data_IF_033686541989
#
_entry.id   IF_033686541989
#
_cell.length_a   1.000
_cell.length_b   1.000
_cell.length_c   1.000
_cell.angle_alpha   90.00
_cell.angle_beta   90.00
_cell.angle_gamma   90.00
#
_symmetry.space_group_name_H-M   'P 1'
#
loop_
_entity.id
_entity.type
_entity.pdbx_description
1 polymer ?
#
# COMPACT_ATOMS: atom_id res chain seq x y z
N UNK A 1 -12.08 -3.88 -28.43
CA UNK A 1 -10.58 -3.72 -28.79
C UNK A 1 -9.90 -5.07 -28.17
N UNK A 2 -10.09 -6.02 -28.19
CA UNK A 2 -9.31 -7.17 -27.18
C UNK A 2 -7.97 -6.22 -26.65
N UNK A 3 -7.01 -7.02 -25.88
CA UNK A 3 -5.72 -6.12 -25.45
C UNK A 3 -5.25 -7.34 -26.39
N UNK A 4 -4.86 -6.86 -27.62
CA UNK A 4 -3.79 -7.59 -28.40
C UNK A 4 -2.42 -8.01 -27.29
N UNK A 5 -2.24 -9.17 -27.46
CA UNK A 5 -0.74 -9.90 -26.58
C UNK A 5 0.46 -8.76 -26.46
N UNK A 6 0.58 -7.95 -25.60
CA UNK A 6 2.21 -7.66 -25.31
C UNK A 6 3.04 -8.66 -25.69
N UNK A 7 3.46 -8.52 -26.70
CA UNK A 7 4.25 -9.98 -26.97
C UNK A 7 5.65 -10.07 -26.01
N UNK A 8 5.44 -11.21 -26.57
CA UNK A 8 7.08 -11.95 -25.04
C UNK A 8 8.42 -11.03 -25.27
N UNK A 9 8.12 -10.33 -26.51
CA UNK A 9 9.80 -9.21 -27.16
C UNK A 9 9.61 -8.05 -26.60
N UNK A 10 8.70 -7.57 -25.96
CA UNK A 10 9.21 -6.21 -24.85
C UNK A 10 9.73 -6.39 -23.62
N UNK A 11 10.48 -5.20 -24.01
CA UNK A 11 11.68 -5.20 -22.40
C UNK A 11 10.40 -4.81 -21.16
N UNK A 12 10.63 -4.89 -20.13
CA UNK A 12 10.09 -4.48 -18.74
C UNK A 12 9.65 -3.32 -19.16
N UNK A 13 10.32 -2.06 -19.33
CA UNK A 13 10.17 -1.02 -19.16
C UNK A 13 9.21 -0.07 -20.60
N UNK A 14 9.45 -0.91 -22.02
CA UNK A 14 8.50 -0.82 -22.57
C UNK A 14 7.00 -1.38 -22.30
N UNK A 15 7.24 -2.78 -21.98
CA UNK A 15 5.60 -3.11 -21.09
C UNK A 15 4.94 -2.63 -20.22
N UNK A 16 5.43 -1.80 -19.31
CA UNK A 16 5.29 -0.26 -17.85
C UNK A 16 5.02 0.90 -18.92
N UNK A 17 5.29 1.34 -20.08
CA UNK A 17 5.35 2.10 -20.69
C UNK A 17 3.77 2.19 -21.33
N UNK A 18 3.73 0.88 -22.19
CA UNK A 18 2.67 0.76 -22.50
C UNK A 18 1.11 0.11 -21.56
N UNK A 19 1.36 -0.15 -20.51
CA UNK A 19 0.69 -0.64 -19.47
C UNK A 19 0.14 1.08 -18.98
N UNK A 20 1.35 2.08 -18.81
CA UNK A 20 0.92 3.25 -17.94
C UNK A 20 -0.09 4.06 -18.92
N UNK A 21 -0.36 3.76 -20.44
CA UNK A 21 -0.68 4.58 -21.60
C UNK A 21 -2.31 4.00 -21.19
N UNK A 22 -2.76 3.34 -20.79
CA UNK A 22 -3.74 3.16 -20.59
C UNK A 22 -4.94 3.94 -19.97
N UNK A 23 -3.98 4.49 -19.25
CA UNK A 23 -4.56 5.74 -18.08
C UNK A 23 -4.66 6.99 -18.92
N UNK A 24 -5.08 6.92 -20.56
CA UNK A 24 -5.59 7.73 -21.71
C UNK A 24 -6.79 7.21 -21.59
N UNK A 25 -7.65 5.88 -21.05
CA UNK A 25 -8.78 5.46 -21.67
C UNK A 25 -9.74 5.55 -19.97
N UNK A 26 -8.85 6.26 -19.01
CA UNK A 26 -10.14 7.04 -17.97
C UNK A 26 -11.50 7.45 -18.29
N UNK A 27 -12.31 7.42 -18.10
CA UNK A 27 -13.77 8.34 -17.96
C UNK A 27 -13.32 9.43 -16.60
N UNK A 28 -13.70 9.84 -16.49
CA UNK A 28 -14.06 11.12 -15.38
C UNK A 28 -14.35 10.52 -13.81
N UNK A 29 -15.26 9.03 -14.21
CA UNK A 29 -15.37 8.15 -12.97
C UNK A 29 -13.84 7.60 -12.73
N UNK A 30 -13.55 6.97 -13.38
CA UNK A 30 -12.01 6.43 -12.89
C UNK A 30 -11.01 7.49 -12.30
N UNK A 31 -11.24 8.68 -12.92
CA UNK A 31 -10.26 10.08 -12.39
C UNK A 31 -10.43 9.81 -10.74
N UNK A 32 -11.93 10.05 -10.57
CA UNK A 32 -12.61 10.13 -9.17
C UNK A 32 -11.45 9.63 -8.31
N UNK A 33 -12.00 8.35 -8.84
CA UNK A 33 -11.68 7.18 -7.82
C UNK A 33 -10.01 6.64 -8.04
N UNK A 34 -9.85 6.86 -8.33
CA UNK A 34 -7.95 6.91 -8.67
C UNK A 34 -7.22 7.89 -8.03
N UNK A 35 -7.62 9.05 -8.31
CA UNK A 35 -7.52 10.60 -7.03
C UNK A 35 -7.49 10.29 -5.72
N UNK A 36 -8.78 9.50 -5.30
CA UNK A 36 -9.34 9.55 -3.97
C UNK A 36 -8.77 8.52 -3.35
N UNK A 37 -8.29 7.35 -4.09
CA UNK A 37 -7.60 6.46 -3.41
C UNK A 37 -5.94 6.54 -3.84
N UNK A 38 -5.64 7.65 -4.33
CA UNK A 38 -4.08 7.63 -4.72
C UNK A 38 -3.56 8.69 -3.31
N UNK A 39 -4.71 9.79 -3.02
CA UNK A 39 -4.80 10.81 -2.04
C UNK A 39 -4.48 9.81 -0.48
N UNK A 40 -5.55 8.81 -0.43
CA UNK A 40 -5.92 8.28 0.86
C UNK A 40 -4.35 7.65 1.34
N UNK A 41 -3.79 7.13 -0.41
CA UNK A 41 -2.18 6.37 0.46
C UNK A 41 -1.24 7.25 0.41
N UNK A 42 -1.19 8.11 0.28
CA UNK A 42 0.13 9.31 -0.42
C UNK A 42 0.00 10.18 0.65
N UNK A 43 -1.15 10.14 1.56
CA UNK A 43 -1.56 11.25 2.92
C UNK A 43 -1.02 10.19 3.81
N UNK A 44 -0.79 9.06 3.84
CA UNK A 44 0.02 7.88 5.59
C UNK A 44 1.17 8.36 5.04
N UNK A 45 2.01 8.33 3.75
CA UNK A 45 3.25 8.80 3.32
C UNK A 45 3.70 10.13 3.87
N UNK A 46 3.02 10.76 3.35
CA UNK A 46 3.33 12.03 3.37
C UNK A 46 2.99 13.14 5.06
N UNK A 47 2.37 11.95 6.14
CA UNK A 47 1.96 12.21 7.19
C UNK A 47 3.24 11.91 7.93
N UNK A 48 3.77 10.58 7.68
CA UNK A 48 4.49 10.02 8.40
C UNK A 48 6.09 10.32 8.20
N UNK A 49 6.27 10.65 7.13
CA UNK A 49 6.85 11.61 6.61
C UNK A 49 7.80 12.87 7.40
N UNK A 50 6.46 13.65 7.07
CA UNK A 50 6.52 15.02 7.52
C UNK A 50 7.02 14.36 9.66
N UNK A 51 6.29 13.42 10.51
CA UNK A 51 6.36 13.30 11.55
C UNK A 51 7.73 12.89 11.91
N UNK A 52 8.70 12.14 11.04
CA UNK A 52 9.75 11.70 11.31
C UNK A 52 11.04 13.08 10.57
N UNK A 53 10.50 13.74 9.96
CA UNK A 53 11.41 14.93 9.61
C UNK A 53 11.14 16.01 10.18
N UNK A 54 10.31 16.51 11.12
CA UNK A 54 10.44 17.40 12.28
C UNK A 54 10.77 16.64 13.78
N UNK A 55 11.24 15.45 13.93
CA UNK A 55 11.52 15.01 15.04
C UNK A 55 12.53 14.88 14.75
N UNK A 56 13.53 14.77 13.68
CA UNK A 56 14.91 14.66 13.13
C UNK A 56 15.39 16.51 12.62
N UNK A 57 14.48 17.08 12.42
CA UNK A 57 14.67 18.60 13.02
C UNK A 57 14.85 19.13 14.47
N UNK A 58 14.27 18.66 15.08
CA UNK A 58 14.67 18.44 16.90
C UNK A 58 14.97 17.86 17.17
N UNK A 59 16.67 16.81 17.01
CA UNK A 59 17.71 16.49 16.67
C UNK A 59 17.04 15.29 17.57
N UNK A 60 16.26 14.51 17.21
CA UNK A 60 15.35 13.26 17.62
C UNK A 60 16.25 11.87 16.86
N UNK A 61 16.97 11.18 17.46
CA UNK A 61 17.36 10.52 16.91
C UNK A 61 16.50 9.10 16.80
N UNK A 62 16.28 8.65 15.58
CA UNK A 62 15.42 7.56 15.29
C UNK A 62 16.22 6.23 15.15
N UNK A 63 15.87 5.19 16.01
CA UNK A 63 16.48 3.95 15.43
C UNK A 63 16.34 3.35 13.57
N UNK A 64 17.50 3.46 13.18
CA UNK A 64 17.47 3.36 11.70
C UNK A 64 16.32 2.65 10.74
N UNK A 65 15.94 1.50 11.51
CA UNK A 65 14.51 0.66 11.20
C UNK A 65 13.32 1.48 10.79
N UNK A 66 13.12 2.71 11.52
CA UNK A 66 12.01 3.21 11.28
C UNK A 66 11.68 4.01 10.08
N UNK A 67 12.97 3.96 9.66
CA UNK A 67 12.90 4.69 8.10
C UNK A 67 12.48 3.85 7.19
N UNK A 68 12.04 2.41 7.25
CA UNK A 68 11.32 1.58 6.30
C UNK A 68 10.54 1.65 6.49
N UNK A 69 9.69 2.59 7.58
CA UNK A 69 8.26 2.63 7.34
C UNK A 69 7.66 3.47 6.40
N UNK A 70 8.30 4.77 6.04
CA UNK A 70 8.39 5.62 5.45
C UNK A 70 8.15 4.73 3.84
N UNK A 71 9.46 4.29 3.88
CA UNK A 71 10.00 3.69 2.48
C UNK A 71 9.15 2.36 1.96
N UNK A 72 8.59 1.52 2.67
CA UNK A 72 7.60 0.75 2.59
C UNK A 72 6.35 1.59 2.24
N UNK A 73 5.85 2.11 2.84
CA UNK A 73 4.90 2.84 2.47
C UNK A 73 5.15 3.29 1.01
N UNK A 74 6.30 4.27 0.73
CA UNK A 74 6.11 4.84 -0.79
C UNK A 74 6.40 3.85 -1.97
N UNK A 75 7.02 2.38 -1.26
CA UNK A 75 7.00 1.10 -2.44
C UNK A 75 5.38 1.07 -2.83
N UNK A 76 5.10 0.87 -1.22
CA UNK A 76 3.62 0.21 -1.73
C UNK A 76 2.21 1.63 -2.69
N UNK A 77 2.82 2.40 -2.26
CA UNK A 77 2.19 3.60 -3.33
C UNK A 77 2.12 3.50 -4.49
N UNK A 78 3.69 3.50 -4.84
CA UNK A 78 4.06 3.52 -6.63
C UNK A 78 3.43 2.67 -6.64
N UNK A 79 3.57 1.06 -6.23
CA UNK A 79 2.91 0.08 -6.93
C UNK A 79 1.48 -0.03 -6.84
N UNK A 80 0.56 0.02 -5.95
CA UNK A 80 -0.58 0.68 -5.99
C UNK A 80 -1.13 1.93 -7.32
N UNK A 81 -0.30 2.53 -7.72
CA UNK A 81 -0.72 3.62 -8.51
C UNK A 81 -0.50 2.55 -9.78
N UNK A 82 0.41 1.71 -10.10
CA UNK A 82 0.46 0.96 -11.16
C UNK A 82 -0.87 -0.04 -11.76
N UNK A 83 -0.93 -0.88 -9.98
CA UNK A 83 -1.98 -1.77 -10.47
C UNK A 83 -3.80 -0.82 -10.35
N UNK A 84 -3.60 0.23 -9.82
CA UNK A 84 -5.07 0.45 -10.01
C UNK A 84 -5.31 1.11 -11.37
N UNK A 85 -4.24 1.77 -12.35
CA UNK A 85 -4.08 1.64 -14.08
C UNK A 85 -5.01 0.26 -14.90
N UNK A 86 -4.86 -0.92 -14.03
CA UNK A 86 -5.42 -1.99 -14.41
C UNK A 86 -6.53 -1.91 -13.90
N UNK A 87 -6.99 -1.82 -12.57
CA UNK A 87 -8.22 -1.82 -12.48
C UNK A 87 -9.69 -0.84 -13.09
N UNK A 88 -8.87 0.34 -13.28
CA UNK A 88 -9.45 1.24 -14.07
C UNK A 88 -9.71 0.70 -15.61
N UNK A 89 -9.04 0.11 -16.36
CA UNK A 89 -9.09 0.23 -17.35
C UNK A 89 -9.30 -1.27 -17.72
N UNK A 90 -7.84 -2.31 -17.90
CA UNK A 90 -7.74 -3.64 -18.17
C UNK A 90 -8.74 -4.58 -17.47
N UNK A 91 -9.07 -4.12 -16.09
CA UNK A 91 -9.34 -5.76 -14.93
C UNK A 91 -10.80 -5.32 -14.12
N UNK A 92 -11.71 -3.97 -14.66
CA UNK A 92 -13.23 -3.92 -14.49
C UNK A 92 -14.09 -5.02 -14.42
N UNK A 93 -13.92 -6.35 -15.06
CA UNK A 93 -14.48 -7.16 -15.14
C UNK A 93 -14.49 -7.86 -14.07
N UNK A 94 -12.93 -8.50 -13.63
CA UNK A 94 -12.76 -9.11 -12.48
C UNK A 94 -12.68 -8.12 -11.02
N UNK A 95 -12.89 -6.92 -11.39
CA UNK A 95 -13.03 -6.40 -9.65
C UNK A 95 -14.62 -6.62 -9.61
N UNK A 96 -15.61 -6.65 -10.82
CA UNK A 96 -17.19 -6.83 -10.24
C UNK A 96 -17.32 -8.71 -10.27
N UNK A 97 -16.27 -9.30 -10.76
CA UNK A 97 -17.19 -10.73 -10.39
C UNK A 97 -16.28 -11.30 -9.01
N UNK A 98 -15.54 -10.39 -8.12
CA UNK A 98 -15.18 -10.54 -7.02
C UNK A 98 -14.17 -9.77 -6.26
N UNK A 99 -12.99 -9.66 -7.13
CA UNK A 99 -11.44 -9.13 -6.32
C UNK A 99 -12.01 -7.68 -5.73
N UNK A 100 -12.60 -6.88 -6.17
CA UNK A 100 -13.48 -5.20 -5.44
C UNK A 100 -14.03 -5.43 -4.31
N UNK A 101 -14.24 -6.67 -3.68
CA UNK A 101 -15.00 -7.14 -2.18
C UNK A 101 -13.31 -7.66 -1.65
N UNK A 102 -12.65 -8.23 -2.06
CA UNK A 102 -11.44 -8.15 -1.38
C UNK A 102 -10.66 -7.25 -1.06
N UNK A 103 -10.35 -6.38 -2.26
CA UNK A 103 -9.65 -4.76 -2.10
C UNK A 103 -10.21 -4.39 -1.03
N UNK A 104 -11.59 -4.43 -0.50
CA UNK A 104 -12.05 -3.10 0.54
C UNK A 104 -11.96 -3.91 1.54
N UNK A 105 -12.15 -5.38 1.72
CA UNK A 105 -11.54 -6.17 3.19
C UNK A 105 -10.13 -6.08 3.33
N UNK A 106 -9.15 -5.92 2.47
CA UNK A 106 -7.74 -5.45 2.80
C UNK A 106 -7.74 -3.84 3.25
N UNK A 107 -8.75 -3.05 2.17
CA UNK A 107 -8.36 -1.50 2.58
C UNK A 107 -8.75 -1.46 4.50
N UNK A 108 -10.04 -2.24 4.50
CA UNK A 108 -10.68 -1.99 5.78
C UNK A 108 -9.35 -2.19 7.37
N UNK A 109 -8.84 -3.26 6.77
CA UNK A 109 -8.08 -3.91 7.77
C UNK A 109 -6.40 -3.25 7.68
N UNK A 110 -5.91 -2.94 6.98
CA UNK A 110 -4.53 -2.13 6.55
C UNK A 110 -4.93 -1.22 7.17
N UNK A 111 -5.44 0.01 6.81
CA UNK A 111 -5.85 0.88 7.50
C UNK A 111 -6.11 1.46 8.64
N UNK A 112 -7.12 0.34 9.02
CA UNK A 112 -7.41 0.01 11.05
C UNK A 112 -6.65 -0.24 11.91
N UNK A 113 -5.21 -0.93 11.21
CA UNK A 113 -4.36 -1.77 11.67
C UNK A 113 -3.27 -0.58 12.01
N UNK A 114 -3.17 0.11 10.99
CA UNK A 114 -2.34 1.29 11.29
C UNK A 114 -2.71 2.31 12.01
N UNK A 115 -4.00 2.59 12.39
CA UNK A 115 -4.75 3.44 13.22
C UNK A 115 -4.51 3.12 14.39
N UNK A 116 -5.13 1.68 14.88
CA UNK A 116 -4.70 0.88 15.81
C UNK A 116 -3.15 1.04 16.61
N UNK A 117 -2.32 1.33 15.81
CA UNK A 117 -0.98 0.94 15.98
C UNK A 117 -0.33 2.36 16.36
N UNK A 118 -1.12 3.49 15.58
CA UNK A 118 -1.02 5.06 16.49
C UNK A 118 -1.59 5.41 17.66
N UNK A 119 -2.91 4.37 18.07
CA UNK A 119 -3.35 4.32 19.50
C UNK A 119 -2.60 3.58 20.38
N UNK A 120 -1.84 2.68 20.56
CA UNK A 120 -0.88 1.91 20.83
C UNK A 120 0.12 2.92 21.68
N UNK A 121 -0.06 4.18 21.35
CA UNK A 121 1.39 4.88 21.56
C UNK A 121 0.93 5.32 23.09
N UNK A 122 -1.09 5.46 23.41
CA UNK A 122 -1.70 6.11 24.56
C UNK A 122 -2.25 5.13 25.23
N UNK A 123 -2.43 4.10 24.60
CA UNK A 123 -3.67 3.05 24.77
C UNK A 123 -3.07 1.39 24.36
N UNK A 124 -2.11 1.42 24.33
CA UNK A 124 -1.26 -0.18 24.09
C UNK A 124 -2.10 -1.41 24.73
N UNK A 125 -2.24 -1.26 25.83
CA UNK A 125 -3.18 -2.62 26.75
C UNK A 125 -4.25 -2.42 25.55
N UNK A 126 -5.10 -1.81 25.83
CA UNK A 126 -6.65 -1.85 24.61
C UNK A 126 -6.14 -1.87 23.22
N UNK A 127 -5.25 -1.36 22.38
CA UNK A 127 -5.75 -1.50 20.84
C UNK A 127 -3.85 -2.38 20.46
N UNK A 128 -3.34 -3.07 20.98
CA UNK A 128 -1.90 -4.07 20.46
C UNK A 128 -2.80 -5.20 20.27
N UNK A 129 -4.06 -5.96 20.99
CA UNK A 129 -4.83 -6.96 20.54
C UNK A 129 -5.44 -6.85 19.02
N UNK A 130 -6.23 -5.88 18.75
CA UNK A 130 -7.05 -5.22 17.51
C UNK A 130 -5.96 -5.11 16.30
N UNK A 131 -4.64 -4.60 16.71
CA UNK A 131 -3.56 -4.18 15.90
C UNK A 131 -3.51 -5.37 15.38
N UNK A 132 -2.56 -6.61 16.34
CA UNK A 132 -2.07 -7.46 15.63
C UNK A 132 -3.05 -8.41 14.74
N UNK A 133 -4.62 -8.50 14.94
CA UNK A 133 -5.60 -9.38 14.77
C UNK A 133 -5.77 -8.18 13.45
N UNK A 134 -6.00 -7.36 13.19
CA UNK A 134 -5.96 -6.29 11.92
C UNK A 134 -5.27 -6.78 10.88
N UNK A 135 -3.68 -6.63 11.35
CA UNK A 135 -2.45 -6.93 10.81
C UNK A 135 -2.68 -8.09 9.97
N UNK A 136 -2.93 -9.31 10.81
CA UNK A 136 -2.90 -10.99 10.27
C UNK A 136 -4.15 -10.93 9.34
N UNK A 137 -4.73 -10.46 9.53
CA UNK A 137 -6.39 -10.02 8.35
C UNK A 137 -5.80 -9.63 7.09
N UNK A 138 -5.19 -8.31 6.89
CA UNK A 138 -4.59 -7.71 6.16
C UNK A 138 -3.29 -8.48 5.43
N UNK A 139 -2.89 -9.53 5.92
CA UNK A 139 -1.96 -10.36 5.06
C UNK A 139 -2.58 -11.39 4.78
N UNK A 140 -4.19 -12.29 5.15
CA UNK A 140 -4.52 -13.30 5.13
C UNK A 140 -5.17 -12.50 3.84
N UNK A 141 -5.94 -10.98 3.28
CA UNK A 141 -6.65 -11.36 2.56
C UNK A 141 -5.93 -10.66 1.01
N UNK A 142 -4.67 -10.07 1.77
CA UNK A 142 -3.38 -9.97 0.45
C UNK A 142 -2.98 -11.27 0.06
N UNK A 143 -2.99 -12.28 0.35
CA UNK A 143 -2.69 -13.28 0.05
C UNK A 143 -4.01 -14.39 -0.92
N UNK A 144 -4.77 -13.81 0.14
CA UNK A 144 -5.93 -14.18 -1.03
C UNK A 144 -6.41 -13.46 -2.31
N UNK A 145 -5.98 -12.32 -2.81
CA UNK A 145 -5.47 -11.34 -3.69
C UNK A 145 -4.97 -11.42 -4.66
N UNK A 146 -3.45 -11.96 -3.93
CA UNK A 146 -2.55 -12.38 -4.46
C UNK A 146 -2.61 -13.43 -5.43
N UNK A 147 -3.58 -14.51 -4.41
CA UNK A 147 -3.53 -16.02 -5.10
C UNK A 147 -4.67 -15.65 -6.90
N UNK A 148 -5.48 -14.69 -6.49
CA UNK A 148 -6.49 -14.10 -7.90
C UNK A 148 -5.89 -13.49 -8.95
N UNK A 149 -4.75 -12.89 -8.50
CA UNK A 149 -3.63 -12.28 -9.62
C UNK A 149 -2.59 -13.56 -9.75
N UNK A 150 -1.94 -14.46 -9.46
CA UNK A 150 -1.60 -15.29 -10.01
C UNK A 150 -2.61 -16.72 -10.85
N UNK A 151 -3.99 -16.86 -10.14
CA UNK A 151 -4.66 -18.14 -11.15
C UNK A 151 -5.36 -16.89 -12.72
N UNK A 152 -5.12 -15.71 -12.49
CA UNK A 152 -5.06 -14.90 -13.87
C UNK A 152 -4.19 -15.17 -14.75
N UNK A 153 -2.92 -14.62 -13.78
CA UNK A 153 -2.06 -14.61 -14.76
C UNK A 153 -1.32 -16.58 -15.67
N UNK A 154 -1.33 -17.52 -15.06
CA UNK A 154 -1.30 -18.58 -15.38
C UNK A 154 -1.90 -19.26 -16.21
N UNK A 155 -3.53 -18.41 -15.67
CA UNK A 155 -4.71 -19.17 -16.94
C UNK A 155 -4.89 -18.52 -17.97
N UNK A 156 -4.18 -16.82 -18.28
CA UNK A 156 -4.41 -15.66 -19.25
C UNK A 156 -3.57 -16.08 -19.73
N UNK A 157 -2.39 -15.88 -19.69
CA UNK A 157 -0.82 -15.56 -19.97
C UNK A 157 -0.23 -14.37 -19.74
N UNK A 158 -0.77 -13.38 -19.05
CA UNK A 158 -0.65 -11.80 -19.28
C UNK A 158 -0.52 -11.00 -17.98
N UNK A 159 -0.08 -10.50 -18.05
CA UNK A 159 0.68 -9.10 -16.90
C UNK A 159 1.52 -9.06 -16.07
N UNK A 160 2.40 -9.17 -16.80
CA UNK A 160 3.97 -9.30 -15.74
C UNK A 160 4.01 -7.70 -15.28
N UNK A 161 3.54 -6.49 -16.03
CA UNK A 161 3.59 -5.43 -14.68
C UNK A 161 2.63 -5.38 -13.53
N UNK A 162 1.35 -6.24 -13.99
CA UNK A 162 0.44 -6.24 -12.28
C UNK A 162 1.25 -7.22 -11.10
N UNK A 163 1.70 -8.23 -11.85
CA UNK A 163 2.26 -8.77 -11.19
C UNK A 163 3.54 -8.56 -10.32
N UNK A 164 4.50 -7.85 -10.83
CA UNK A 164 5.70 -7.10 -10.15
C UNK A 164 5.02 -6.18 -9.31
N UNK A 165 3.67 -5.19 -9.55
CA UNK A 165 3.34 -4.42 -8.55
C UNK A 165 2.73 -4.85 -7.26
N UNK A 166 1.77 -6.17 -7.89
CA UNK A 166 1.53 -7.08 -6.16
C UNK A 166 2.88 -7.31 -5.69
N UNK A 167 3.83 -7.86 -6.19
CA UNK A 167 4.48 -7.96 -5.50
C UNK A 167 5.56 -7.02 -4.71
N UNK A 168 5.99 -5.40 -5.07
CA UNK A 168 6.59 -4.33 -4.44
C UNK A 168 4.63 -4.08 -3.92
N UNK A 169 3.82 -4.36 -3.80
CA UNK A 169 3.23 -3.57 -2.81
C UNK A 169 2.87 -4.81 -1.67
N UNK A 170 2.54 -6.21 -1.35
CA UNK A 170 3.40 -6.81 -0.35
C UNK A 170 4.21 -6.68 0.15
N UNK A 171 5.56 -6.24 -0.70
CA UNK A 171 7.02 -6.08 0.48
C UNK A 171 7.00 -4.88 0.91
N UNK A 172 6.33 -3.41 0.23
CA UNK A 172 6.01 -2.44 0.76
C UNK A 172 5.48 -2.67 2.08
N UNK A 173 4.19 -2.80 1.90
CA UNK A 173 3.25 -3.75 3.54
C UNK A 173 3.84 -4.13 4.51
N UNK A 174 4.80 -5.57 4.14
CA UNK A 174 5.81 -6.67 4.98
C UNK A 174 6.94 -5.45 5.56
N UNK A 175 7.41 -4.95 5.10
CA UNK A 175 8.44 -3.65 5.50
C UNK A 175 7.65 -2.30 6.38
N UNK A 176 6.71 -1.54 6.03
CA UNK A 176 6.03 -0.56 6.66
C UNK A 176 5.80 -1.28 8.01
N UNK A 177 4.99 -2.43 8.20
CA UNK A 177 4.08 -2.87 8.63
C UNK A 177 4.93 -3.79 10.28
N UNK A 178 6.09 -4.73 9.70
CA UNK A 178 7.04 -5.16 10.84
C UNK A 178 7.81 -4.12 11.23
N UNK A 179 8.14 -2.73 10.74
CA UNK A 179 9.05 -2.01 11.26
C UNK A 179 8.52 -1.17 12.21
N UNK A 180 6.46 -0.88 11.76
CA UNK A 180 6.05 -0.24 12.27
C UNK A 180 5.76 -0.87 13.95
N UNK A 181 5.34 -2.21 13.65
CA UNK A 181 5.23 -3.26 14.88
C UNK A 181 6.45 -3.28 16.06
N UNK A 182 7.69 -3.67 15.24
CA UNK A 182 9.02 -3.16 15.65
C UNK A 182 8.95 -1.88 16.81
N UNK A 183 8.61 -0.75 16.04
CA UNK A 183 8.96 0.40 16.96
C UNK A 183 7.56 0.54 18.10
N UNK A 184 6.81 0.05 17.63
CA UNK A 184 5.81 0.04 18.84
C UNK A 184 6.24 -1.13 20.16
N UNK A 185 7.18 -1.84 19.47
CA UNK A 185 7.37 -3.64 20.69
C UNK A 185 8.30 -2.65 21.60
N UNK A 186 9.14 -1.51 21.06
CA UNK A 186 10.19 -0.73 21.43
C UNK A 186 9.63 0.18 22.49
N UNK A 187 8.22 0.60 22.60
CA UNK A 187 7.62 1.91 23.32
C UNK A 187 7.98 3.19 22.24
N UNK A 188 7.85 2.96 20.97
CA UNK A 188 7.93 4.20 20.09
C UNK A 188 9.13 4.92 20.70
N UNK A 189 10.54 4.76 20.39
CA UNK A 189 11.19 5.89 20.62
C UNK A 189 11.51 7.12 19.99
N UNK A 190 11.38 8.24 20.49
CA UNK A 190 11.18 8.75 19.65
C UNK A 190 10.07 9.68 19.26
N UNK A 191 8.85 9.06 19.86
CA UNK A 191 7.29 10.00 19.44
C UNK A 191 7.63 11.35 20.35
N UNK A 192 7.69 10.67 22.23
CA UNK A 192 7.41 11.73 22.73
C UNK A 192 8.22 13.01 22.62
N UNK A 193 9.52 13.08 22.31
CA UNK A 193 10.19 14.04 21.95
C UNK A 193 9.56 14.71 20.75
N UNK A 194 9.25 14.37 19.44
CA UNK A 194 8.63 14.89 18.38
C UNK A 194 7.58 15.18 18.55
N UNK A 195 6.91 14.83 19.48
CA UNK A 195 5.14 15.56 19.96
C UNK A 195 5.31 16.87 20.68
N UNK A 196 6.87 16.96 21.28
CA UNK A 196 6.83 18.58 22.05
C UNK A 196 6.83 19.43 20.57
N UNK A 197 6.89 18.89 19.17
CA UNK A 197 7.50 19.87 18.76
C UNK A 197 5.61 20.74 17.85
N UNK A 198 4.50 19.97 18.34
CA UNK A 198 3.30 20.25 18.17
C UNK A 198 2.49 20.72 19.07
N UNK A 199 1.82 22.10 18.60
CA UNK A 199 1.33 22.49 19.59
C UNK A 199 0.02 21.90 20.51
N UNK A 200 -0.23 21.96 21.41
CA UNK A 200 -1.58 21.16 22.45
C UNK A 200 -2.72 22.51 22.18
#
# INVERSE_FOLDING_TARGET
MEVKQLSPELSILEEAKAYVRNISRFKNEDWVRYGAWMATITSLFIGISIFLAVGTLMKVHYPGYVWFIPGGTLLFVLALSFDDIGHRTLYKAELKAGEGHVHKMIIVTAVTSVMALCFCYEHGETFSTPAVALIALSFFYSMVDEALHWHRYLSRGLDRIEMWSHFFAILGHVLMISCWWHWYSQGYPGVVETLKAFPH
#
